data_IF_547289396153
#
_entry.id   IF_547289396153
#
_cell.length_a   1.000
_cell.length_b   1.000
_cell.length_c   1.000
_cell.angle_alpha   90.00
_cell.angle_beta   90.00
_cell.angle_gamma   90.00
#
_symmetry.space_group_name_H-M   'P 1'
#
loop_
_entity.id
_entity.type
_entity.pdbx_description
1 polymer ?
#
# COMPACT_ATOMS: atom_id res chain seq x y z
N UNK A 1 -51.91 -33.05 -3.66
CA UNK A 1 -51.75 -31.55 -3.58
C UNK A 1 -50.47 -31.16 -2.96
N UNK A 2 -49.52 -31.09 -3.86
CA UNK A 2 -47.71 -31.38 -3.53
C UNK A 2 -47.32 -29.98 -4.42
N UNK A 3 -47.36 -28.55 -4.30
CA UNK A 3 -46.33 -27.47 -4.21
C UNK A 3 -45.27 -27.35 -3.67
N UNK A 4 -44.36 -28.20 -4.23
CA UNK A 4 -42.95 -27.52 -4.05
C UNK A 4 -42.83 -26.39 -4.81
N UNK A 5 -42.28 -25.42 -3.87
CA UNK A 5 -42.03 -23.95 -4.25
C UNK A 5 -40.68 -23.95 -4.23
N UNK A 6 -40.37 -23.96 -5.33
CA UNK A 6 -39.00 -24.17 -5.93
C UNK A 6 -38.04 -22.56 -5.92
N UNK A 7 -37.99 -22.50 -4.78
CA UNK A 7 -37.10 -20.90 -4.74
C UNK A 7 -35.92 -20.80 -5.11
N UNK A 8 -35.08 -20.81 -6.31
CA UNK A 8 -34.37 -20.45 -6.90
C UNK A 8 -33.66 -19.18 -6.63
N UNK A 9 -32.64 -19.01 -5.73
CA UNK A 9 -32.25 -17.36 -5.59
C UNK A 9 -31.99 -17.62 -6.40
N UNK A 10 -31.69 -15.68 -6.61
CA UNK A 10 -31.21 -15.48 -8.15
C UNK A 10 -29.80 -14.61 -7.14
N UNK A 11 -28.74 -15.42 -7.16
CA UNK A 11 -27.28 -15.00 -6.14
C UNK A 11 -26.38 -15.70 -7.10
N UNK A 12 -25.77 -14.56 -7.69
CA UNK A 12 -24.55 -14.60 -8.51
C UNK A 12 -24.80 -15.22 -10.13
N UNK A 13 -24.74 -14.27 -11.06
CA UNK A 13 -24.63 -14.23 -12.34
C UNK A 13 -23.51 -14.49 -12.85
N UNK A 14 -22.70 -15.80 -13.54
CA UNK A 14 -20.82 -16.19 -13.41
C UNK A 14 -20.66 -15.01 -13.98
N UNK A 15 -21.45 -14.13 -14.66
CA UNK A 15 -21.21 -13.33 -15.51
C UNK A 15 -20.69 -11.66 -14.70
N UNK A 16 -21.58 -11.56 -13.73
CA UNK A 16 -20.89 -10.40 -12.70
C UNK A 16 -19.83 -10.80 -11.81
N UNK A 17 -19.16 -11.96 -11.91
CA UNK A 17 -18.39 -12.45 -11.33
C UNK A 17 -17.06 -12.22 -11.99
N UNK A 18 -17.46 -12.55 -13.58
CA UNK A 18 -16.44 -12.28 -14.69
C UNK A 18 -15.99 -10.78 -14.74
N UNK A 19 -16.84 -9.77 -14.40
CA UNK A 19 -16.72 -8.69 -14.28
C UNK A 19 -15.86 -8.27 -13.37
N UNK A 20 -16.31 -8.16 -12.16
CA UNK A 20 -15.49 -8.29 -10.25
C UNK A 20 -14.22 -8.96 -10.67
N UNK A 21 -13.64 -10.31 -11.31
CA UNK A 21 -12.51 -10.81 -11.44
C UNK A 21 -11.24 -9.86 -12.46
N UNK A 22 -12.27 -9.17 -13.87
CA UNK A 22 -11.35 -8.68 -14.68
C UNK A 22 -11.03 -7.08 -13.89
N UNK A 23 -12.28 -6.47 -13.59
CA UNK A 23 -12.45 -5.18 -12.86
C UNK A 23 -10.83 -5.11 -11.04
N UNK A 24 -11.24 -6.51 -10.55
CA UNK A 24 -9.92 -6.69 -9.46
C UNK A 24 -8.89 -6.70 -10.00
N UNK A 25 -8.54 -7.44 -11.25
CA UNK A 25 -7.79 -8.36 -12.11
C UNK A 25 -6.79 -6.26 -12.39
N UNK A 26 -7.45 -5.79 -12.74
CA UNK A 26 -7.29 -4.93 -13.53
C UNK A 26 -6.82 -3.52 -12.38
N UNK A 27 -7.46 -3.26 -11.37
CA UNK A 27 -6.99 -2.89 -10.45
C UNK A 27 -5.67 -3.05 -9.60
N UNK A 28 -5.72 -4.29 -9.63
CA UNK A 28 -4.32 -5.04 -8.97
C UNK A 28 -3.26 -4.36 -9.90
N UNK A 29 -3.02 -4.51 -11.02
CA UNK A 29 -2.32 -4.27 -12.26
C UNK A 29 -1.70 -2.60 -12.03
N UNK A 30 -2.82 -1.96 -11.93
CA UNK A 30 -2.99 -0.30 -11.86
C UNK A 30 -1.92 0.21 -10.43
N UNK A 31 -2.24 -1.05 -9.17
CA UNK A 31 -1.82 -0.74 -8.29
C UNK A 31 0.01 -0.97 -8.52
N UNK A 32 -0.01 -2.18 -9.13
CA UNK A 32 1.22 -2.62 -8.99
C UNK A 32 2.18 -1.82 -10.19
N UNK A 33 1.29 -1.12 -11.05
CA UNK A 33 2.22 -0.07 -11.49
C UNK A 33 2.80 1.22 -10.89
N UNK A 34 1.93 1.52 -10.52
CA UNK A 34 1.83 3.05 -8.78
C UNK A 34 3.02 2.12 -7.80
N UNK A 35 2.94 0.86 -7.27
CA UNK A 35 4.26 0.51 -6.89
C UNK A 35 5.60 0.80 -7.36
N UNK A 36 5.30 0.37 -8.32
CA UNK A 36 6.72 0.26 -9.35
C UNK A 36 7.59 1.84 -9.48
N UNK A 37 6.18 2.53 -10.01
CA UNK A 37 6.85 4.54 -10.20
C UNK A 37 7.09 4.66 -9.11
N UNK A 38 6.40 4.76 -7.81
CA UNK A 38 6.97 4.85 -6.58
C UNK A 38 7.60 4.31 -5.97
N UNK A 39 8.22 3.24 -6.46
CA UNK A 39 9.30 2.53 -5.57
C UNK A 39 9.29 1.98 -4.43
N UNK A 40 7.88 1.88 -4.14
CA UNK A 40 7.10 1.46 -2.89
C UNK A 40 7.32 -0.16 -2.37
N UNK A 41 7.48 -0.93 -3.46
CA UNK A 41 7.61 -2.12 -3.64
C UNK A 41 9.26 -2.51 -3.32
N UNK A 42 10.27 -1.86 -3.23
CA UNK A 42 11.77 -1.55 -2.88
C UNK A 42 11.31 -1.48 -1.41
N UNK A 43 10.26 -0.83 -0.34
CA UNK A 43 10.32 -0.17 0.99
C UNK A 43 9.83 -1.74 1.59
N UNK A 44 10.69 -2.02 2.65
CA UNK A 44 9.99 -2.95 3.52
C UNK A 44 9.23 -2.68 4.44
N UNK A 45 8.04 -3.48 5.06
CA UNK A 45 7.26 -3.38 6.22
C UNK A 45 7.33 -3.38 7.21
N UNK A 46 8.75 -3.98 7.49
CA UNK A 46 9.51 -4.04 9.23
C UNK A 46 9.72 -2.39 9.21
N UNK A 47 10.74 -2.04 8.21
CA UNK A 47 11.29 -0.39 8.10
C UNK A 47 10.45 0.48 7.93
N UNK A 48 8.88 0.94 7.21
CA UNK A 48 7.27 1.10 7.33
C UNK A 48 7.50 1.22 9.40
N UNK A 49 6.73 0.40 9.95
CA UNK A 49 6.68 -0.21 10.79
C UNK A 49 7.69 0.95 12.06
N UNK A 50 8.90 0.61 11.67
CA UNK A 50 9.54 0.81 13.13
C UNK A 50 9.79 2.61 12.59
N UNK A 51 9.69 3.42 11.53
CA UNK A 51 9.56 4.64 11.17
C UNK A 51 8.40 5.28 11.58
N UNK A 52 7.12 4.14 11.45
CA UNK A 52 5.95 4.92 11.57
C UNK A 52 5.84 4.53 13.20
N UNK A 53 6.55 4.00 14.10
CA UNK A 53 6.52 3.98 15.59
C UNK A 53 7.38 4.57 16.13
N UNK A 54 8.51 5.49 15.29
CA UNK A 54 9.37 6.61 16.24
C UNK A 54 8.27 7.56 15.35
N UNK A 55 7.64 7.83 15.05
CA UNK A 55 6.98 8.84 14.59
C UNK A 55 5.52 9.05 15.56
N UNK A 56 5.19 8.19 15.69
CA UNK A 56 3.97 7.87 15.95
C UNK A 56 3.58 9.10 16.37
N UNK A 57 4.42 8.86 18.06
CA UNK A 57 4.22 10.07 19.32
C UNK A 57 4.11 10.87 19.10
N UNK A 58 4.69 11.34 18.19
CA UNK A 58 4.85 13.40 17.89
C UNK A 58 3.50 13.64 16.93
N UNK A 59 3.19 12.74 15.87
CA UNK A 59 2.12 12.98 15.49
C UNK A 59 0.37 13.19 16.04
N UNK A 60 0.61 12.61 17.02
CA UNK A 60 -0.55 11.58 18.00
C UNK A 60 -1.17 12.59 18.42
N UNK A 61 -0.23 13.83 18.89
CA UNK A 61 -0.85 14.84 19.82
C UNK A 61 -1.54 15.93 19.00
N UNK A 62 -1.71 15.59 17.43
CA UNK A 62 -2.57 16.72 16.76
C UNK A 62 -3.82 15.67 15.48
N UNK A 63 -3.01 14.52 15.61
CA UNK A 63 -3.15 13.40 14.21
C UNK A 63 -3.18 13.72 12.95
N UNK A 64 -2.70 14.65 12.58
CA UNK A 64 -2.04 15.63 11.13
C UNK A 64 -0.55 15.33 10.85
N UNK A 65 -0.42 15.47 9.89
CA UNK A 65 0.92 15.36 9.48
C UNK A 65 0.77 16.53 8.50
N UNK A 66 1.74 17.51 8.47
CA UNK A 66 2.02 18.47 7.37
C UNK A 66 3.08 17.89 6.21
N UNK A 67 2.73 18.61 4.87
CA UNK A 67 3.50 18.12 4.15
C UNK A 67 4.75 18.13 4.02
N UNK A 68 5.42 19.04 4.72
CA UNK A 68 6.99 18.84 4.87
C UNK A 68 7.33 17.59 5.95
N UNK A 69 6.28 17.04 7.05
CA UNK A 69 6.78 16.40 7.78
C UNK A 69 6.32 15.24 7.10
N UNK A 70 5.69 14.95 6.33
CA UNK A 70 5.66 13.67 5.12
C UNK A 70 6.69 13.59 4.60
N UNK A 71 7.07 14.57 3.70
CA UNK A 71 8.45 14.57 2.45
C UNK A 71 9.59 14.01 3.79
N UNK A 72 9.98 15.25 4.41
CA UNK A 72 10.95 14.07 5.45
C UNK A 72 10.65 12.76 6.00
N UNK A 73 9.51 12.58 6.40
CA UNK A 73 9.23 10.86 6.65
C UNK A 73 9.94 9.65 5.62
N UNK A 74 9.32 10.35 4.07
CA UNK A 74 9.80 9.71 2.91
C UNK A 74 10.82 9.66 2.92
N UNK A 75 11.74 10.30 2.82
CA UNK A 75 13.10 10.84 2.70
C UNK A 75 13.91 9.31 3.71
N UNK A 76 13.53 9.78 4.88
CA UNK A 76 14.19 8.86 5.64
C UNK A 76 14.08 7.60 5.29
N UNK A 77 12.64 7.11 5.12
CA UNK A 77 12.29 5.74 4.73
C UNK A 77 12.99 5.32 3.19
N UNK A 78 12.69 6.23 2.24
CA UNK A 78 13.98 5.73 1.02
C UNK A 78 15.26 5.36 0.81
N UNK A 79 15.73 6.51 2.40
CA UNK A 79 17.05 6.20 2.26
C UNK A 79 17.57 5.35 3.23
N UNK A 80 17.02 5.00 3.80
CA UNK A 80 16.79 3.85 4.65
C UNK A 80 16.74 2.23 3.48
N UNK A 81 15.28 2.47 2.72
CA UNK A 81 15.44 1.48 1.96
C UNK A 81 16.77 1.00 1.13
N UNK A 82 17.40 2.35 0.46
CA UNK A 82 18.58 2.73 -0.52
C UNK A 82 19.74 1.82 0.42
N UNK A 83 19.71 1.72 1.97
CA UNK A 83 20.95 1.11 2.63
C UNK A 83 21.02 -0.32 2.44
N UNK A 84 20.03 -0.38 2.07
CA UNK A 84 19.24 -2.06 2.21
C UNK A 84 19.74 -2.77 0.86
N UNK A 85 19.39 -1.91 -0.49
CA UNK A 85 19.51 -2.67 -1.49
C UNK A 85 19.83 -1.25 -2.15
N UNK A 86 21.26 -1.37 -2.29
CA UNK A 86 22.07 0.10 -3.06
C UNK A 86 22.09 -0.11 -4.57
N UNK A 87 21.57 0.99 -5.17
CA UNK A 87 21.63 0.99 -6.79
C UNK A 87 19.96 0.73 -7.17
N UNK A 88 19.24 0.08 -6.40
CA UNK A 88 17.57 0.07 -6.94
C UNK A 88 16.58 1.25 -6.33
N UNK A 89 16.91 1.64 -5.23
CA UNK A 89 16.35 3.09 -5.26
C UNK A 89 16.84 4.18 -5.72
N UNK A 90 15.50 4.83 -6.53
CA UNK A 90 16.32 6.20 -7.35
C UNK A 90 15.89 7.37 -6.51
N UNK A 91 16.24 8.44 -6.59
CA UNK A 91 16.30 9.19 -5.66
C UNK A 91 14.82 10.31 -5.84
N UNK A 92 13.99 9.79 -7.10
CA UNK A 92 12.44 10.12 -7.31
C UNK A 92 11.61 9.07 -6.69
N UNK A 93 11.72 8.37 -5.72
CA UNK A 93 10.73 7.24 -5.08
C UNK A 93 9.99 8.33 -3.87
N UNK A 94 10.87 9.34 -2.93
CA UNK A 94 9.87 9.91 -2.26
C UNK A 94 9.01 11.09 -2.10
N UNK A 95 9.19 11.45 -4.02
CA UNK A 95 8.69 12.85 -4.71
C UNK A 95 7.48 12.10 -5.22
N UNK A 96 7.41 11.20 -5.70
CA UNK A 96 6.13 10.44 -6.49
C UNK A 96 5.45 9.98 -5.02
N UNK A 97 6.15 9.40 -4.65
CA UNK A 97 5.07 8.74 -3.53
C UNK A 97 4.33 10.00 -2.67
N UNK A 98 4.95 10.57 -2.53
CA UNK A 98 4.59 12.45 -1.94
C UNK A 98 3.45 12.51 -2.53
N UNK A 99 3.17 12.94 -4.08
CA UNK A 99 2.67 13.39 -4.91
C UNK A 99 1.57 12.65 -5.12
N UNK A 100 1.47 10.60 -4.89
CA UNK A 100 0.31 10.41 -4.99
C UNK A 100 -0.58 10.79 -3.34
N UNK A 101 0.09 10.66 -2.15
CA UNK A 101 -0.42 10.77 -1.16
C UNK A 101 -0.99 12.01 -0.96
N UNK A 102 -0.89 13.33 -1.52
CA UNK A 102 -1.13 14.33 -1.64
C UNK A 102 -2.60 14.45 -2.13
N UNK A 103 -2.31 13.67 -3.67
CA UNK A 103 -3.75 13.47 -4.88
C UNK A 103 -4.56 12.36 -3.94
N UNK A 104 -4.66 11.76 -3.58
CA UNK A 104 -4.87 10.49 -2.06
C UNK A 104 -6.13 11.53 -1.24
N UNK A 105 -5.07 12.06 -0.05
CA UNK A 105 -5.33 12.46 0.79
C UNK A 105 -6.02 14.20 1.22
N UNK A 106 -4.84 14.97 0.32
CA UNK A 106 -4.88 15.95 0.31
C UNK A 106 -5.28 17.15 -0.64
N UNK A 107 -6.39 16.71 -1.04
CA UNK A 107 -7.55 17.21 -2.15
C UNK A 107 -7.68 18.32 -2.01
N UNK A 108 -8.13 19.09 -1.20
CA UNK A 108 -8.44 20.13 -1.11
C UNK A 108 -6.74 21.33 -0.73
N UNK A 109 -5.91 20.48 -0.70
CA UNK A 109 -4.61 21.23 -0.51
C UNK A 109 -4.37 22.07 0.46
N UNK A 110 -5.12 21.56 1.70
CA UNK A 110 -4.91 21.98 3.01
C UNK A 110 -3.91 21.87 3.57
N UNK A 111 -2.55 21.13 3.07
CA UNK A 111 -1.43 20.73 3.59
C UNK A 111 -0.95 19.98 4.30
N UNK A 112 -1.92 19.36 5.10
CA UNK A 112 -2.24 18.19 6.00
C UNK A 112 -2.93 17.17 5.97
N UNK A 113 -2.62 16.14 6.20
CA UNK A 113 -3.24 15.08 5.85
C UNK A 113 -3.30 14.08 7.27
N UNK A 114 -4.55 13.18 7.53
CA UNK A 114 -4.57 12.55 8.76
C UNK A 114 -3.35 11.41 8.73
N UNK A 115 -2.44 11.41 9.33
CA UNK A 115 -1.17 10.77 9.88
C UNK A 115 -2.09 8.96 9.83
N UNK A 116 -3.09 8.86 10.50
CA UNK A 116 -3.45 7.00 10.02
C UNK A 116 -4.05 6.93 8.71
N UNK A 117 -4.36 7.59 7.48
CA UNK A 117 -4.54 7.61 6.40
C UNK A 117 -3.02 7.48 5.76
N UNK A 118 -2.04 7.81 5.73
CA UNK A 118 -0.89 8.04 5.42
C UNK A 118 -0.26 6.47 5.51
N UNK A 119 -0.60 6.16 6.94
CA UNK A 119 0.44 4.30 7.67
C UNK A 119 -0.22 3.71 6.78
N UNK A 120 -1.54 3.42 6.77
CA UNK A 120 -2.61 2.43 6.18
C UNK A 120 -2.14 2.11 4.83
N UNK A 121 -2.24 3.72 3.86
CA UNK A 121 -1.71 3.80 2.49
C UNK A 121 -0.25 3.01 2.12
N UNK A 122 0.51 3.27 2.76
CA UNK A 122 2.30 3.08 3.20
C UNK A 122 2.27 1.35 3.19
N UNK A 123 1.43 0.90 4.64
CA UNK A 123 1.17 -0.85 4.60
C UNK A 123 0.80 -1.33 3.20
N UNK A 124 -0.56 -0.81 2.90
CA UNK A 124 -1.00 -1.07 1.60
C UNK A 124 -0.78 -1.65 0.38
N UNK A 125 0.41 0.02 0.30
CA UNK A 125 1.36 -0.33 -1.09
C UNK A 125 2.16 -1.21 -0.70
N UNK A 126 2.85 -1.10 0.32
CA UNK A 126 4.27 -2.22 0.45
C UNK A 126 3.63 -3.75 0.80
N UNK A 127 2.44 -3.96 1.34
CA UNK A 127 2.36 -5.26 1.54
C UNK A 127 2.86 -6.31 0.92
N UNK A 128 2.83 -6.10 -0.90
CA UNK A 128 3.30 -7.12 -1.46
C UNK A 128 4.34 -7.70 -1.44
N UNK A 129 5.46 -7.22 -1.42
CA UNK A 129 6.65 -7.45 -0.91
C UNK A 129 6.84 -8.26 0.44
N UNK A 130 6.03 -8.61 1.20
CA UNK A 130 5.99 -9.48 2.59
C UNK A 130 5.80 -10.82 1.61
N UNK A 131 4.74 -10.82 0.62
CA UNK A 131 4.31 -12.15 0.03
C UNK A 131 5.47 -12.82 -0.74
N UNK A 132 6.51 -12.25 -1.51
CA UNK A 132 7.40 -12.98 -2.31
C UNK A 132 8.46 -13.06 -1.00
N UNK A 133 8.55 -12.25 -0.20
CA UNK A 133 9.92 -12.94 1.20
C UNK A 133 9.58 -14.81 2.15
N UNK A 134 7.88 -14.73 1.85
CA UNK A 134 7.32 -15.65 2.84
C UNK A 134 6.97 -16.97 1.10
N UNK A 135 7.03 -16.70 0.18
CA UNK A 135 6.79 -17.60 -0.99
C UNK A 135 8.47 -18.20 -0.95
N UNK A 136 9.68 -17.96 -0.77
CA UNK A 136 10.71 -18.03 -0.85
C UNK A 136 11.67 -18.96 0.42
N UNK A 137 10.91 -18.57 1.42
CA UNK A 137 11.47 -19.56 3.02
C UNK A 137 11.17 -21.03 2.68
N UNK A 138 9.81 -21.28 1.87
CA UNK A 138 9.20 -22.72 1.95
C UNK A 138 10.22 -23.64 0.99
N UNK A 139 11.40 -23.61 0.25
CA UNK A 139 12.06 -23.81 -0.70
C UNK A 139 13.38 -24.55 -0.03
N UNK A 140 13.36 -24.33 1.34
CA UNK A 140 14.64 -24.69 2.02
C UNK A 140 14.65 -25.73 2.98
N UNK A 141 13.26 -26.37 3.31
CA UNK A 141 13.10 -27.33 4.48
C UNK A 141 12.95 -28.72 4.04
N UNK A 142 13.84 -29.30 2.98
CA UNK A 142 14.42 -30.23 2.59
C UNK A 142 15.50 -30.81 2.49
N UNK A 143 16.29 -30.75 2.87
CA UNK A 143 17.60 -31.75 2.86
C UNK A 143 17.81 -32.02 4.48
#
# INVERSE_FOLDING_TARGET
MGSSLNITLPFFAPEALNQVQHAVYRTALKLREVQKLCQLHLVDLSLIGDILKRRWPQLEANGMCSVQELADMLKLLFNAARREEPGQVESVGPQLTLNLLLNMFDRNRTGSIQFRSVAAALVTLSADKLSTKYRGENHLTSL
#
